data_IF_724535617397
#
_entry.id   IF_724535617397
#
_cell.length_a   1.000
_cell.length_b   1.000
_cell.length_c   1.000
_cell.angle_alpha   90.00
_cell.angle_beta   90.00
_cell.angle_gamma   90.00
#
_symmetry.space_group_name_H-M   'P 1'
#
loop_
_entity.id
_entity.type
_entity.pdbx_description
1 polymer ?
#
# COMPACT_ATOMS: atom_id res chain seq x y z
N UNK A 1 -80.78 18.92 30.86
CA UNK A 1 -79.04 19.41 30.56
C UNK A 1 -78.88 17.63 30.99
N UNK A 2 -78.25 17.27 29.52
CA UNK A 2 -77.52 16.20 29.37
C UNK A 2 -76.28 16.65 29.21
N UNK A 3 -75.44 15.66 30.16
CA UNK A 3 -73.81 15.86 29.94
C UNK A 3 -73.40 14.83 29.68
N UNK A 4 -72.71 15.65 28.82
CA UNK A 4 -71.69 14.54 28.02
C UNK A 4 -70.28 14.18 28.25
N UNK A 5 -70.00 13.06 29.08
CA UNK A 5 -68.49 12.55 29.23
C UNK A 5 -67.99 12.51 27.99
N UNK A 6 -66.81 13.32 28.10
CA UNK A 6 -65.60 13.09 27.14
C UNK A 6 -64.94 11.80 27.78
N UNK A 7 -64.56 10.80 27.45
CA UNK A 7 -63.58 10.20 27.83
C UNK A 7 -62.60 10.25 26.89
N UNK A 8 -61.47 10.78 26.93
CA UNK A 8 -60.00 10.71 26.66
C UNK A 8 -59.47 9.81 26.21
N UNK A 9 -58.77 8.80 24.95
CA UNK A 9 -58.07 7.61 25.41
C UNK A 9 -56.35 7.89 25.31
N UNK A 10 -55.97 7.41 26.83
CA UNK A 10 -54.81 7.62 26.97
C UNK A 10 -53.83 6.66 25.91
N UNK A 11 -53.33 7.56 25.26
CA UNK A 11 -52.35 6.77 23.74
C UNK A 11 -51.34 7.04 24.90
N UNK A 12 -50.71 5.55 25.42
CA UNK A 12 -49.15 5.04 26.27
C UNK A 12 -48.56 4.99 24.56
N UNK A 13 -47.74 6.10 24.15
CA UNK A 13 -46.60 5.92 23.50
C UNK A 13 -45.56 5.01 23.99
N UNK A 14 -45.02 3.85 23.46
CA UNK A 14 -44.26 2.81 23.95
C UNK A 14 -43.40 3.92 23.13
N UNK A 15 -42.15 4.25 23.57
CA UNK A 15 -40.74 4.64 23.04
C UNK A 15 -40.32 3.66 23.34
N UNK A 16 -40.01 2.50 22.49
CA UNK A 16 -38.80 1.33 22.39
C UNK A 16 -37.62 2.47 22.46
N UNK A 17 -37.04 1.99 23.21
CA UNK A 17 -35.48 2.32 23.24
C UNK A 17 -34.87 1.69 22.11
N UNK A 18 -34.98 1.73 21.02
CA UNK A 18 -34.30 1.43 19.74
C UNK A 18 -32.92 1.76 19.90
N UNK A 19 -31.69 1.18 20.80
CA UNK A 19 -30.43 1.38 21.22
C UNK A 19 -29.56 1.49 19.54
N UNK A 20 -29.53 3.17 19.47
CA UNK A 20 -29.31 3.58 18.23
C UNK A 20 -27.48 2.49 17.58
N UNK A 21 -27.64 1.74 16.96
CA UNK A 21 -26.50 1.32 16.21
C UNK A 21 -25.69 2.32 16.06
N UNK A 22 -24.10 2.15 16.63
CA UNK A 22 -23.96 3.54 17.08
C UNK A 22 -22.65 3.10 15.96
N UNK A 23 -22.00 1.48 15.57
CA UNK A 23 -21.24 1.64 14.49
C UNK A 23 -21.63 0.66 13.35
N UNK A 24 -20.65 1.36 12.05
CA UNK A 24 -21.09 0.35 10.83
C UNK A 24 -21.22 -0.91 10.60
N UNK A 25 -19.50 -0.92 11.05
CA UNK A 25 -18.92 -2.37 11.18
C UNK A 25 -18.40 -2.38 12.52
N UNK A 26 -18.21 -3.64 13.15
CA UNK A 26 -17.49 -3.99 14.27
C UNK A 26 -16.55 -5.45 13.65
N UNK A 27 -15.41 -5.01 14.12
CA UNK A 27 -14.05 -6.21 13.62
C UNK A 27 -13.89 -6.93 15.15
N UNK A 28 -14.36 -8.06 15.18
CA UNK A 28 -14.13 -9.13 16.54
C UNK A 28 -13.03 -10.04 16.48
N UNK A 29 -12.36 -9.90 17.54
CA UNK A 29 -11.71 -11.07 18.04
C UNK A 29 -10.34 -11.27 17.30
N UNK A 30 -9.72 -10.09 16.58
CA UNK A 30 -9.02 -10.22 15.74
C UNK A 30 -7.29 -9.69 16.26
N UNK A 31 -6.43 -10.70 16.20
CA UNK A 31 -4.98 -9.49 16.45
C UNK A 31 -4.34 -8.63 15.90
N UNK A 32 -5.02 -7.72 16.32
CA UNK A 32 -4.31 -6.10 16.37
C UNK A 32 -3.30 -5.94 16.11
N UNK A 33 -2.98 -5.52 14.93
CA UNK A 33 -1.08 -5.02 14.65
C UNK A 33 -1.03 -3.57 14.14
N UNK A 34 -0.88 -2.74 14.98
CA UNK A 34 -0.43 -1.20 14.53
C UNK A 34 0.71 -0.60 15.03
N UNK A 35 1.82 -1.25 14.23
CA UNK A 35 3.02 -0.72 14.54
C UNK A 35 2.97 0.75 15.44
N UNK A 36 1.99 2.05 14.47
CA UNK A 36 2.31 3.16 14.69
C UNK A 36 1.64 3.69 16.37
N UNK A 37 0.68 2.79 16.51
CA UNK A 37 0.77 3.04 17.99
C UNK A 37 0.76 1.94 18.83
N UNK A 38 1.95 1.25 18.50
CA UNK A 38 2.22 0.04 19.27
C UNK A 38 1.30 -0.95 20.38
N UNK A 39 -0.06 -1.00 19.11
CA UNK A 39 -0.72 -1.75 19.35
C UNK A 39 -0.48 -3.42 18.66
N UNK A 40 -0.24 -4.46 19.75
CA UNK A 40 0.35 -5.65 19.25
C UNK A 40 -0.85 -7.29 20.21
N UNK A 41 -2.13 -7.44 19.43
CA UNK A 41 -2.82 -7.69 21.28
C UNK A 41 -4.52 -8.09 20.17
N UNK A 42 -5.08 -9.07 20.97
CA UNK A 42 -6.00 -10.02 20.58
C UNK A 42 -6.85 -8.49 21.17
N UNK A 43 -8.08 -7.53 20.02
CA UNK A 43 -8.94 -6.59 20.45
C UNK A 43 -9.93 -6.49 19.57
N UNK A 44 -10.75 -5.76 19.26
CA UNK A 44 -11.93 -5.35 18.24
C UNK A 44 -11.56 -4.32 17.90
N UNK A 45 -12.14 -3.96 16.53
CA UNK A 45 -12.15 -2.54 16.12
C UNK A 45 -13.30 -1.92 15.32
N UNK A 46 -14.27 -0.83 15.95
CA UNK A 46 -15.06 -0.23 15.44
C UNK A 46 -14.98 0.61 14.41
N UNK A 47 -16.20 0.87 13.52
CA UNK A 47 -15.60 1.90 12.43
C UNK A 47 -16.94 2.41 12.11
N UNK A 48 -17.12 3.59 12.12
CA UNK A 48 -18.18 4.82 12.08
C UNK A 48 -17.92 5.69 10.89
N UNK A 49 -18.61 5.98 9.93
CA UNK A 49 -18.89 7.05 8.81
C UNK A 49 -17.27 7.41 8.39
N UNK A 50 -16.69 6.07 8.13
CA UNK A 50 -15.45 5.59 7.22
C UNK A 50 -14.24 6.07 7.87
N UNK A 51 -14.04 6.05 9.42
CA UNK A 51 -13.25 6.03 10.00
C UNK A 51 -13.42 5.17 11.40
N UNK A 52 -12.34 5.22 11.90
CA UNK A 52 -12.09 3.80 12.90
C UNK A 52 -12.24 5.21 14.03
N UNK A 53 -13.77 4.21 14.77
CA UNK A 53 -13.93 4.98 15.90
C UNK A 53 -13.57 4.74 17.17
N UNK A 54 -13.16 3.05 17.19
CA UNK A 54 -12.67 2.57 18.88
C UNK A 54 -12.08 1.26 18.46
N UNK A 55 -10.72 1.36 19.14
CA UNK A 55 -9.95 0.22 19.54
C UNK A 55 -10.29 -0.45 20.81
N UNK A 56 -10.75 -1.48 21.53
CA UNK A 56 -10.84 -1.85 22.48
C UNK A 56 -10.92 -3.57 22.78
N UNK A 57 -10.48 -4.05 23.93
CA UNK A 57 -10.77 -5.06 24.22
C UNK A 57 -12.08 -6.46 24.03
N UNK A 58 -12.80 -5.98 24.04
CA UNK A 58 -14.57 -6.08 23.82
C UNK A 58 -15.25 -4.74 23.15
N UNK A 59 -16.03 -4.98 22.17
CA UNK A 59 -16.81 -3.66 21.92
C UNK A 59 -18.60 -4.70 22.12
N UNK A 60 -19.33 -3.93 22.35
CA UNK A 60 -20.85 -4.79 22.25
C UNK A 60 -21.41 -4.62 21.04
N UNK A 61 -21.40 -5.96 20.37
CA UNK A 61 -22.28 -6.78 19.13
C UNK A 61 -23.12 -6.04 18.71
N UNK A 62 -23.97 -4.98 19.71
CA UNK A 62 -25.19 -5.24 19.47
C UNK A 62 -25.41 -3.65 18.95
N UNK A 63 -24.20 -2.96 19.03
CA UNK A 63 -23.47 -1.45 18.54
C UNK A 63 -23.75 -1.33 16.90
N UNK A 64 -23.28 -2.58 16.65
CA UNK A 64 -22.57 -2.83 14.95
C UNK A 64 -23.87 -2.93 14.01
N UNK A 65 -23.92 -2.38 12.99
CA UNK A 65 -24.94 -2.59 12.18
C UNK A 65 -24.10 -3.83 11.50
N UNK A 66 -23.08 -4.23 11.14
CA UNK A 66 -22.46 -5.72 10.98
C UNK A 66 -21.56 -5.58 11.31
N UNK A 67 -21.11 -7.06 11.89
CA UNK A 67 -20.23 -7.56 13.29
C UNK A 67 -19.50 -8.87 12.24
N UNK A 68 -18.25 -8.70 12.10
CA UNK A 68 -17.07 -9.44 11.40
C UNK A 68 -16.36 -10.15 12.75
N UNK A 69 -16.47 -11.38 12.84
CA UNK A 69 -15.65 -12.35 13.88
C UNK A 69 -14.38 -12.47 12.68
N UNK A 70 -13.57 -12.09 13.15
CA UNK A 70 -11.56 -11.84 12.86
C UNK A 70 -10.33 -13.22 13.87
N UNK A 71 -11.74 -14.20 14.58
CA UNK A 71 -10.49 -14.93 15.47
C UNK A 71 -9.83 -15.59 14.89
N UNK A 72 -8.77 -15.75 15.10
CA UNK A 72 -7.66 -16.66 14.32
C UNK A 72 -6.93 -15.67 13.63
N UNK A 73 -7.14 -14.17 13.06
CA UNK A 73 -6.60 -13.65 12.02
C UNK A 73 -6.09 -12.44 12.51
N UNK A 74 -5.15 -11.81 11.71
CA UNK A 74 -4.59 -10.69 12.39
C UNK A 74 -5.38 -9.43 11.54
N UNK A 75 -5.70 -8.19 12.25
CA UNK A 75 -6.11 -6.98 11.99
C UNK A 75 -5.29 -6.04 11.92
N UNK A 76 -4.81 -5.57 10.73
CA UNK A 76 -3.96 -4.43 10.52
C UNK A 76 -4.39 -3.41 9.74
N UNK A 77 -3.75 -1.89 9.87
CA UNK A 77 -3.98 -0.69 8.95
C UNK A 77 -4.03 -1.44 7.52
N UNK A 78 -4.40 -0.73 6.57
CA UNK A 78 -4.35 -0.84 4.84
C UNK A 78 -3.03 -1.21 4.94
N UNK A 79 -2.86 -1.95 3.95
CA UNK A 79 -1.35 -1.95 3.53
C UNK A 79 -0.92 -1.02 2.30
N UNK A 80 0.27 -0.18 2.59
CA UNK A 80 0.97 1.01 1.40
C UNK A 80 1.68 0.17 0.74
N UNK A 81 1.29 0.32 -0.69
CA UNK A 81 2.28 0.04 -1.85
C UNK A 81 3.00 1.48 -2.18
N UNK A 82 4.59 2.00 -2.32
CA UNK A 82 4.81 2.67 -2.44
C UNK A 82 5.53 2.92 -3.86
N UNK A 83 5.53 1.78 -4.39
CA UNK A 83 6.21 1.50 -5.51
C UNK A 83 5.33 0.58 -6.50
N UNK A 84 4.27 1.29 -7.53
CA UNK A 84 3.57 0.85 -8.11
C UNK A 84 3.23 1.12 -9.24
N UNK A 85 2.75 1.16 -11.00
CA UNK A 85 2.57 1.76 -12.06
C UNK A 85 0.74 1.87 -12.35
N UNK A 86 0.51 2.91 -12.08
CA UNK A 86 -0.66 2.76 -12.21
C UNK A 86 -1.15 3.25 -13.49
N UNK A 87 -0.94 4.31 -14.13
CA UNK A 87 -1.36 5.30 -15.35
C UNK A 87 -1.57 3.98 -16.92
N UNK A 88 -2.58 3.04 -16.22
CA UNK A 88 -2.86 2.40 -17.32
C UNK A 88 -3.91 3.01 -18.52
N UNK A 89 -3.64 2.62 -19.66
CA UNK A 89 -3.86 2.60 -20.93
C UNK A 89 -4.04 1.82 -21.76
N UNK A 90 -3.84 2.14 -23.21
CA UNK A 90 -3.68 1.20 -24.02
C UNK A 90 -2.59 1.34 -25.16
N UNK A 91 -2.08 2.67 -24.59
CA UNK A 91 -0.73 3.33 -26.00
C UNK A 91 0.19 1.87 -25.54
N UNK A 92 0.81 1.01 -26.83
CA UNK A 92 1.99 0.30 -26.86
C UNK A 92 3.47 1.01 -26.26
N UNK A 93 3.32 2.36 -27.21
CA UNK A 93 4.85 3.25 -26.89
C UNK A 93 4.78 3.99 -25.90
N UNK A 94 4.29 3.60 -24.66
CA UNK A 94 3.84 4.20 -23.62
C UNK A 94 4.04 3.73 -22.65
N UNK A 95 4.07 2.71 -22.80
CA UNK A 95 4.56 1.20 -21.70
C UNK A 95 3.59 1.55 -20.06
N UNK A 96 4.26 2.57 -19.26
CA UNK A 96 4.10 2.25 -17.99
C UNK A 96 3.09 3.73 -18.19
N UNK A 97 3.58 4.73 -19.08
CA UNK A 97 2.92 6.11 -18.76
C UNK A 97 1.94 5.56 -19.56
N UNK A 98 0.18 5.90 -19.13
CA UNK A 98 -0.65 5.62 -20.32
C UNK A 98 -0.93 4.23 -20.84
N UNK A 99 0.20 3.34 -20.92
CA UNK A 99 0.60 2.24 -21.72
C UNK A 99 0.00 0.73 -21.01
N UNK A 100 0.06 -0.09 -21.91
CA UNK A 100 0.12 -1.69 -21.64
C UNK A 100 0.90 -2.56 -20.20
N UNK A 101 1.36 -2.14 -19.90
CA UNK A 101 2.35 -2.26 -19.02
C UNK A 101 1.99 -1.65 -17.37
N UNK A 102 1.17 -0.69 -17.64
CA UNK A 102 0.79 0.05 -16.09
C UNK A 102 -0.51 -1.10 -15.70
N UNK A 103 -1.01 -0.78 -14.60
CA UNK A 103 -2.20 -1.95 -14.21
C UNK A 103 -3.52 -0.91 -13.39
N UNK A 104 -4.47 -0.57 -13.95
CA UNK A 104 -5.91 -0.07 -13.12
C UNK A 104 -5.45 -1.19 -11.35
N UNK A 105 -5.80 0.30 -10.54
CA UNK A 105 -5.58 -0.12 -9.26
C UNK A 105 -6.33 -1.09 -8.64
N UNK A 106 -7.42 -0.51 -8.20
CA UNK A 106 -8.29 -1.88 -8.32
C UNK A 106 -8.65 -3.10 -8.11
N UNK A 107 -8.21 -3.76 -9.68
CA UNK A 107 -7.92 -4.87 -10.28
C UNK A 107 -7.24 -5.97 -9.21
N UNK A 108 -6.25 -5.14 -8.27
CA UNK A 108 -5.26 -6.04 -7.52
C UNK A 108 -4.91 -5.74 -6.14
N UNK A 109 -5.25 -4.55 -6.20
CA UNK A 109 -4.93 -3.71 -4.79
C UNK A 109 -5.61 -4.57 -3.35
N UNK A 110 -7.13 -4.65 -3.77
CA UNK A 110 -7.72 -5.23 -2.77
C UNK A 110 -7.81 -6.37 -1.69
N UNK A 111 -7.59 -7.70 -2.98
CA UNK A 111 -7.32 -8.90 -2.96
C UNK A 111 -6.05 -9.40 -2.03
N UNK A 112 -4.78 -8.29 -2.04
CA UNK A 112 -3.63 -7.85 -1.16
C UNK A 112 -4.04 -7.38 0.07
N UNK A 113 -5.05 -6.73 0.59
CA UNK A 113 -5.19 -6.11 1.59
C UNK A 113 -4.72 -4.23 1.50
N UNK A 114 -4.16 -4.08 0.38
CA UNK A 114 -3.34 -2.89 -0.44
C UNK A 114 -4.87 -1.81 0.14
N UNK A 115 -4.60 -0.19 0.57
CA UNK A 115 -5.89 0.49 0.43
C UNK A 115 -5.33 1.42 -0.04
N UNK A 116 -3.77 1.72 -0.50
CA UNK A 116 -3.30 2.78 -1.08
C UNK A 116 -1.88 2.09 -1.62
N UNK A 117 -1.74 2.99 -2.71
CA UNK A 117 -0.47 2.84 -3.68
C UNK A 117 -0.30 4.37 -4.13
N UNK A 118 1.33 4.32 -4.32
CA UNK A 118 1.64 5.47 -4.94
C UNK A 118 2.72 4.89 -6.15
N UNK A 119 2.17 5.19 -7.25
CA UNK A 119 2.27 5.41 -8.68
C UNK A 119 4.47 5.78 -8.97
N UNK A 120 4.77 5.50 -9.30
CA UNK A 120 6.26 5.61 -9.41
C UNK A 120 7.35 5.75 -10.29
N UNK A 121 6.69 7.43 -10.69
CA UNK A 121 7.02 8.12 -11.83
C UNK A 121 6.14 7.96 -13.66
N UNK A 122 5.21 6.97 -13.11
CA UNK A 122 4.83 7.12 -14.48
C UNK A 122 4.34 8.04 -15.61
N UNK A 123 3.28 8.91 -14.58
CA UNK A 123 3.66 10.30 -15.41
C UNK A 123 4.56 11.56 -14.88
N UNK A 124 4.96 12.63 -16.00
CA UNK A 124 5.65 13.47 -15.53
C UNK A 124 4.83 14.59 -15.79
N UNK A 125 4.99 15.72 -15.77
CA UNK A 125 4.62 17.62 -15.51
C UNK A 125 4.18 17.75 -16.19
N UNK A 126 3.77 17.06 -17.48
CA UNK A 126 2.68 16.90 -18.82
C UNK A 126 1.76 16.04 -18.96
N UNK A 127 1.53 14.89 -18.28
CA UNK A 127 0.64 14.15 -18.57
C UNK A 127 0.10 13.77 -17.19
N UNK A 128 0.72 14.54 -16.05
CA UNK A 128 0.24 14.06 -14.50
C UNK A 128 -1.31 14.38 -14.45
N UNK A 129 -1.67 15.69 -15.43
CA UNK A 129 -3.41 15.93 -15.36
C UNK A 129 -4.31 14.74 -16.00
N UNK A 130 -3.80 14.02 -17.21
CA UNK A 130 -4.40 12.78 -17.56
C UNK A 130 -4.35 11.78 -16.85
N UNK A 131 -3.65 11.44 -16.14
CA UNK A 131 -3.21 10.14 -15.50
C UNK A 131 -4.14 10.64 -14.00
N UNK A 132 -4.33 11.96 -13.22
CA UNK A 132 -5.10 12.15 -12.55
C UNK A 132 -6.67 11.69 -12.80
N UNK A 133 -6.88 12.44 -13.97
CA UNK A 133 -8.73 12.08 -14.68
C UNK A 133 -8.88 10.93 -14.97
N UNK A 134 -8.24 10.03 -15.17
CA UNK A 134 -8.21 8.55 -15.74
C UNK A 134 -7.69 8.03 -15.50
N UNK A 135 -6.97 7.76 -13.83
CA UNK A 135 -7.05 6.87 -13.20
C UNK A 135 -7.29 7.49 -11.47
N UNK A 136 -6.85 8.32 -11.16
CA UNK A 136 -6.48 8.47 -9.77
C UNK A 136 -7.97 8.67 -9.39
N UNK A 137 -8.86 9.64 -10.10
CA UNK A 137 -10.23 10.21 -10.04
C UNK A 137 -10.76 8.90 -9.56
N UNK A 138 -11.13 7.85 -10.47
CA UNK A 138 -11.72 6.89 -10.98
C UNK A 138 -11.74 5.69 -10.00
N UNK A 139 -10.70 6.03 -8.93
CA UNK A 139 -9.81 4.46 -8.11
C UNK A 139 -10.67 4.78 -7.21
N UNK A 140 -11.40 3.36 -6.23
CA UNK A 140 -11.35 3.27 -5.08
C UNK A 140 -10.36 3.42 -4.30
N UNK A 141 -9.07 2.95 -4.59
CA UNK A 141 -8.31 2.85 -4.11
C UNK A 141 -7.54 3.97 -4.06
N UNK A 142 -6.85 4.50 -3.22
CA UNK A 142 -6.35 5.75 -2.69
C UNK A 142 -4.95 5.80 -3.85
N UNK A 143 -5.04 6.30 -4.71
CA UNK A 143 -3.43 6.89 -5.74
C UNK A 143 -3.07 7.71 -5.49
N UNK A 144 -1.63 7.63 -4.51
CA UNK A 144 -0.84 8.88 -4.93
C UNK A 144 0.17 8.79 -5.87
N UNK A 145 0.80 9.71 -6.00
CA UNK A 145 2.49 9.89 -6.94
C UNK A 145 3.74 10.36 -6.95
N UNK A 146 4.95 9.55 -6.73
CA UNK A 146 6.04 10.33 -7.07
C UNK A 146 6.09 10.63 -8.93
N UNK A 147 6.05 12.16 -9.10
CA UNK A 147 5.90 12.61 -10.22
C UNK A 147 7.47 12.54 -10.89
N UNK A 148 7.11 12.19 -12.31
CA UNK A 148 8.53 11.72 -13.01
C UNK A 148 8.98 13.01 -13.01
N UNK A 149 10.36 13.26 -12.94
CA UNK A 149 11.37 14.86 -13.63
C UNK A 149 11.07 14.79 -15.02
N UNK A 150 11.21 13.81 -15.72
CA UNK A 150 10.99 13.38 -16.98
C UNK A 150 9.64 14.55 -17.21
N UNK A 151 9.29 15.16 -18.25
CA UNK A 151 7.99 16.11 -18.42
C UNK A 151 6.76 14.72 -18.98
N UNK A 152 7.47 14.03 -20.15
CA UNK A 152 6.61 12.71 -20.58
C UNK A 152 6.45 11.89 -19.07
N UNK A 153 7.10 11.79 -18.66
CA UNK A 153 6.89 10.87 -18.03
C UNK A 153 8.10 9.28 -18.02
N UNK A 154 7.25 7.68 -17.26
CA UNK A 154 8.51 6.99 -17.78
C UNK A 154 7.36 6.03 -18.67
N UNK A 155 8.41 6.53 -20.27
CA UNK A 155 7.76 6.69 -21.93
C UNK A 155 9.13 6.34 -22.22
N UNK A 156 10.36 5.14 -21.61
CA UNK A 156 11.11 4.56 -22.44
C UNK A 156 12.44 5.95 -22.97
N UNK A 157 12.49 6.07 -24.03
CA UNK A 157 14.02 6.46 -24.71
C UNK A 157 13.20 8.15 -23.98
N UNK A 158 12.06 8.58 -23.83
CA UNK A 158 11.95 9.94 -23.07
C UNK A 158 12.78 10.55 -21.98
N UNK A 159 12.76 8.91 -21.06
CA UNK A 159 13.56 9.01 -19.64
C UNK A 159 15.03 9.22 -19.98
N UNK A 160 15.90 9.47 -21.01
CA UNK A 160 17.08 10.28 -21.48
C UNK A 160 17.34 11.40 -21.55
N UNK A 161 15.70 12.41 -22.06
CA UNK A 161 16.06 13.61 -22.15
C UNK A 161 16.11 14.65 -21.34
N UNK A 162 17.47 14.99 -20.87
CA UNK A 162 17.86 16.00 -20.03
C UNK A 162 17.71 17.03 -19.75
N UNK A 163 17.14 17.79 -21.07
CA UNK A 163 16.28 19.21 -21.48
C UNK A 163 15.33 18.86 -21.09
N UNK A 164 14.64 17.84 -21.14
CA UNK A 164 13.04 17.45 -20.77
C UNK A 164 12.93 17.19 -19.14
N UNK A 165 13.63 17.14 -18.30
CA UNK A 165 13.95 17.44 -17.05
C UNK A 165 13.95 18.61 -16.35
N UNK A 166 13.04 19.60 -16.05
CA UNK A 166 12.39 21.20 -16.00
C UNK A 166 12.04 20.81 -14.29
N UNK A 167 12.73 21.07 -13.65
CA UNK A 167 12.60 21.31 -12.17
C UNK A 167 11.77 22.51 -11.89
N UNK A 168 11.62 23.20 -12.40
CA UNK A 168 10.56 24.42 -12.09
C UNK A 168 9.24 24.32 -12.89
N UNK A 169 9.30 23.55 -13.87
CA UNK A 169 7.85 23.09 -14.43
C UNK A 169 7.30 21.63 -13.46
N UNK A 170 7.94 20.37 -13.04
CA UNK A 170 8.06 19.63 -11.99
C UNK A 170 7.27 20.49 -10.66
N UNK A 171 7.91 21.36 -10.15
CA UNK A 171 7.62 21.74 -8.40
C UNK A 171 6.09 22.59 -8.83
N UNK A 172 6.07 23.13 -10.04
CA UNK A 172 4.43 24.00 -10.31
C UNK A 172 3.94 22.93 -10.32
N UNK A 173 3.53 21.60 -11.03
CA UNK A 173 2.68 20.66 -11.10
C UNK A 173 2.66 20.10 -9.65
N UNK A 174 4.01 19.90 -8.83
CA UNK A 174 3.66 19.17 -7.59
C UNK A 174 2.81 19.89 -6.67
N UNK A 175 3.14 21.33 -6.54
CA UNK A 175 2.30 22.30 -5.86
C UNK A 175 0.84 22.58 -5.86
N UNK A 176 0.93 22.43 -7.27
CA UNK A 176 -0.86 22.69 -8.07
C UNK A 176 -1.58 21.31 -7.66
N UNK A 177 -0.80 20.10 -7.47
CA UNK A 177 -1.35 18.46 -7.05
C UNK A 177 -0.87 18.14 -5.51
N UNK A 178 -0.33 18.91 -4.63
CA UNK A 178 -0.13 18.94 -3.62
C UNK A 178 -0.51 17.79 -2.80
N UNK A 179 -1.90 17.61 -2.70
CA UNK A 179 -2.30 15.92 -1.63
C UNK A 179 -2.57 14.96 -2.50
N UNK A 180 -1.96 15.06 -3.74
CA UNK A 180 -1.52 13.98 -4.85
C UNK A 180 -0.26 13.29 -4.98
N UNK A 181 0.51 14.64 -4.98
CA UNK A 181 2.18 14.08 -5.52
C UNK A 181 3.25 14.50 -4.22
N UNK A 182 3.60 13.21 -3.81
CA UNK A 182 4.13 13.06 -2.82
C UNK A 182 5.53 12.87 -2.91
N UNK A 183 6.59 13.08 -4.02
CA UNK A 183 7.60 13.15 -4.45
C UNK A 183 8.34 13.36 -5.44
N UNK A 184 9.07 13.24 -5.99
CA UNK A 184 9.33 12.77 -7.72
C UNK A 184 10.33 11.58 -7.58
N UNK A 185 10.02 10.84 -9.08
CA UNK A 185 10.31 9.99 -9.48
C UNK A 185 11.92 10.10 -10.59
N UNK A 186 12.80 9.44 -10.54
CA UNK A 186 14.08 9.34 -10.99
C UNK A 186 14.59 8.20 -11.63
N UNK A 187 13.81 7.78 -12.83
CA UNK A 187 13.93 6.39 -13.52
C UNK A 187 14.77 6.47 -14.30
N UNK A 188 15.34 4.74 -14.60
CA UNK A 188 16.11 4.63 -15.98
C UNK A 188 16.97 5.21 -16.72
N UNK A 189 17.53 6.40 -15.69
CA UNK A 189 18.55 7.18 -17.02
C UNK A 189 19.56 6.06 -16.95
N UNK A 190 20.02 6.20 -18.20
CA UNK A 190 21.36 5.13 -18.47
C UNK A 190 22.64 6.27 -18.45
N UNK A 191 22.63 7.58 -18.62
CA UNK A 191 23.94 8.52 -19.08
C UNK A 191 24.61 7.89 -17.19
N UNK A 192 26.04 8.63 -17.60
CA UNK A 192 27.48 8.47 -16.44
C UNK A 192 26.83 9.99 -15.89
N UNK A 193 25.83 10.59 -15.39
CA UNK A 193 26.19 12.30 -14.98
C UNK A 193 24.71 12.11 -13.59
N UNK A 194 24.87 12.96 -12.97
CA UNK A 194 23.81 13.07 -11.77
C UNK A 194 23.28 14.06 -12.25
N UNK A 195 22.09 14.38 -13.16
CA UNK A 195 21.76 15.81 -13.56
C UNK A 195 20.38 15.26 -13.46
N UNK A 196 19.67 14.01 -13.83
CA UNK A 196 18.63 14.14 -13.53
C UNK A 196 18.41 13.88 -11.83
N UNK A 197 19.08 13.63 -11.38
CA UNK A 197 19.39 13.51 -9.13
C UNK A 197 19.10 14.75 -8.55
N UNK A 198 20.16 15.59 -9.64
CA UNK A 198 20.46 17.10 -9.16
C UNK A 198 19.13 18.05 -9.50
N UNK A 199 18.21 18.05 -10.79
CA UNK A 199 16.62 18.11 -10.80
C UNK A 199 16.00 18.06 -10.38
N UNK A 200 15.93 16.78 -9.81
CA UNK A 200 14.70 16.27 -9.22
C UNK A 200 15.01 17.18 -7.41
N UNK A 201 16.08 17.06 -7.08
CA UNK A 201 16.84 17.89 -6.09
C UNK A 201 15.88 19.01 -6.18
N UNK A 202 16.58 20.35 -6.51
CA UNK A 202 16.19 21.19 -7.10
C UNK A 202 14.54 21.58 -7.25
N UNK A 203 13.62 20.58 -7.81
CA UNK A 203 12.21 20.44 -8.02
C UNK A 203 11.69 20.30 -6.89
N UNK A 204 12.26 19.77 -5.65
CA UNK A 204 11.95 19.34 -4.30
C UNK A 204 12.00 20.30 -3.37
N UNK A 205 13.50 21.21 -3.87
CA UNK A 205 13.60 22.47 -3.09
C UNK A 205 12.55 23.72 -3.23
N UNK A 206 12.06 23.98 -4.28
CA UNK A 206 11.12 24.96 -5.01
C UNK A 206 9.39 23.93 -4.35
N UNK A 207 9.19 22.61 -3.72
CA UNK A 207 7.92 22.51 -3.63
C UNK A 207 7.63 21.72 -2.26
N UNK A 208 8.47 22.35 -1.39
CA UNK A 208 7.96 22.02 0.40
C UNK A 208 9.14 20.45 0.51
N UNK A 209 10.16 20.57 0.11
CA UNK A 209 10.90 19.48 0.22
C UNK A 209 10.65 17.93 -0.01
N UNK A 210 9.25 17.81 -0.36
CA UNK A 210 9.05 16.72 -0.71
C UNK A 210 10.11 15.71 -1.19
N UNK A 211 9.80 14.73 -0.97
CA UNK A 211 10.82 13.30 -0.86
C UNK A 211 11.38 13.00 -2.41
N UNK A 212 12.65 12.22 -2.94
CA UNK A 212 12.91 11.47 -4.09
C UNK A 212 12.43 10.10 -3.61
N UNK A 213 12.16 9.48 -4.43
CA UNK A 213 12.40 7.67 -5.07
C UNK A 213 13.21 7.78 -6.21
N UNK A 214 14.59 7.20 -6.00
CA UNK A 214 15.55 7.15 -6.93
C UNK A 214 15.75 5.90 -7.24
N UNK A 215 15.55 5.65 -8.76
CA UNK A 215 15.82 4.22 -9.17
C UNK A 215 16.24 4.91 -10.93
N UNK A 216 17.84 4.88 -10.91
CA UNK A 216 18.18 5.14 -11.84
C UNK A 216 18.73 3.94 -12.94
N UNK A 217 18.89 4.05 -14.50
CA UNK A 217 19.67 2.72 -14.77
C UNK A 217 20.79 2.32 -14.68
N UNK A 218 21.31 1.52 -15.43
CA UNK A 218 22.46 1.30 -15.62
C UNK A 218 23.42 2.04 -16.41
N UNK A 219 24.79 2.45 -15.85
CA UNK A 219 25.83 2.73 -16.62
C UNK A 219 27.15 2.54 -16.99
N UNK A 220 28.09 2.20 -17.83
CA UNK A 220 29.19 1.61 -17.80
C UNK A 220 30.26 2.14 -18.37
N UNK A 221 31.16 2.54 -17.22
CA UNK A 221 30.76 1.81 -15.67
C UNK A 221 29.98 2.36 -14.97
N UNK A 222 29.48 1.69 -13.96
CA UNK A 222 28.32 1.97 -12.94
C UNK A 222 28.38 3.41 -12.16
N UNK A 223 27.56 4.11 -12.36
CA UNK A 223 27.49 5.15 -11.16
C UNK A 223 27.66 4.79 -10.34
N UNK A 224 28.25 5.41 -8.92
CA UNK A 224 29.07 5.05 -7.63
C UNK A 224 27.51 5.72 -6.54
N UNK A 225 26.67 4.15 -5.93
CA UNK A 225 25.52 4.82 -5.40
C UNK A 225 26.43 5.00 -4.00
N UNK A 226 27.58 5.21 -3.14
CA UNK A 226 28.21 5.93 -2.62
C UNK A 226 28.36 7.23 -2.64
N UNK A 227 29.00 7.60 -3.94
CA UNK A 227 28.70 9.21 -4.19
C UNK A 227 26.69 9.69 -4.23
N UNK A 228 25.97 8.66 -4.59
CA UNK A 228 24.65 8.75 -4.53
C UNK A 228 24.13 9.19 -3.35
N UNK A 229 24.74 8.36 -2.10
CA UNK A 229 23.97 8.36 -0.84
C UNK A 229 24.74 9.68 -0.11
N UNK A 230 25.90 9.79 -0.40
CA UNK A 230 27.01 10.83 0.32
C UNK A 230 26.49 12.41 -0.05
N UNK A 231 26.44 12.61 -1.55
CA UNK A 231 26.54 13.60 -2.19
C UNK A 231 24.95 13.88 -2.45
N UNK A 232 23.93 13.68 -3.05
CA UNK A 232 23.23 13.96 -3.84
C UNK A 232 21.99 13.69 -3.31
N UNK A 233 22.14 12.19 -2.34
CA UNK A 233 20.50 12.70 -1.36
C UNK A 233 20.58 13.06 -0.36
N UNK A 234 19.18 13.15 0.32
CA UNK A 234 19.05 14.10 1.64
C UNK A 234 18.50 13.47 2.40
N UNK A 235 18.33 13.63 3.22
CA UNK A 235 17.80 12.58 4.70
C UNK A 235 15.72 12.95 4.31
N UNK A 236 15.38 11.58 4.06
CA UNK A 236 14.14 11.52 3.60
C UNK A 236 14.10 11.00 2.49
N UNK A 237 15.07 11.09 1.17
CA UNK A 237 15.21 10.31 0.08
C UNK A 237 14.87 9.05 0.43
N UNK A 238 14.57 8.40 -0.81
CA UNK A 238 14.11 6.86 -0.83
C UNK A 238 15.06 6.41 -2.01
N UNK A 239 15.87 5.31 -1.45
CA UNK A 239 16.57 4.58 -2.37
C UNK A 239 15.63 3.52 -2.85
N UNK A 240 15.09 2.92 -3.69
CA UNK A 240 14.29 1.63 -4.07
C UNK A 240 15.21 1.00 -5.14
N UNK A 241 14.89 -0.34 -5.48
CA UNK A 241 15.43 -1.73 -5.51
C UNK A 241 16.63 -1.90 -5.12
N UNK A 242 16.42 -1.59 -4.12
CA UNK A 242 17.55 -1.57 -3.00
C UNK A 242 18.31 -3.26 -3.06
N UNK A 243 17.66 -4.15 -3.13
CA UNK A 243 18.01 -5.58 -3.28
C UNK A 243 18.23 -6.14 -4.88
N UNK A 244 18.44 -4.98 -5.88
CA UNK A 244 18.66 -5.42 -7.34
C UNK A 244 19.99 -5.54 -7.26
N UNK A 245 20.06 -6.65 -8.22
CA UNK A 245 21.60 -7.00 -8.93
C UNK A 245 21.06 -7.59 -10.22
N UNK A 246 20.90 -5.92 -11.07
CA UNK A 246 21.33 -5.59 -12.50
C UNK A 246 22.81 -5.30 -12.93
N UNK A 247 22.94 -5.54 -14.45
CA UNK A 247 24.18 -5.28 -14.93
C UNK A 247 24.21 -3.93 -14.70
N UNK A 248 25.23 -2.56 -14.93
CA UNK A 248 25.43 -1.45 -15.25
C UNK A 248 24.84 -0.86 -13.57
N UNK A 249 24.85 -1.48 -13.08
CA UNK A 249 24.16 -0.87 -11.26
C UNK A 249 25.47 -1.26 -10.37
N UNK A 250 25.57 -0.42 -9.27
CA UNK A 250 26.08 -1.19 -7.96
C UNK A 250 25.55 -1.39 -7.25
N UNK A 251 25.96 -2.16 -6.43
CA UNK A 251 24.95 -3.41 -5.45
C UNK A 251 25.40 -3.01 -3.93
N UNK A 252 24.46 -2.84 -3.26
CA UNK A 252 24.28 -2.35 -1.76
C UNK A 252 25.41 -3.73 -0.97
N UNK A 253 25.50 -4.73 -1.08
CA UNK A 253 25.76 -6.29 -0.72
C UNK A 253 27.20 -6.28 -1.82
N UNK A 254 28.55 -6.60 -0.93
CA UNK A 254 29.54 -7.05 -1.95
C UNK A 254 29.57 -8.59 -1.95
N UNK A 255 28.81 -9.36 -3.16
CA UNK A 255 28.97 -10.22 -2.98
C UNK A 255 30.62 -11.08 -3.04
N UNK A 256 31.32 -10.91 -2.69
CA UNK A 256 33.00 -11.63 -2.26
C UNK A 256 32.73 -11.89 -0.95
N UNK A 257 32.25 -10.48 0.00
CA UNK A 257 32.26 -11.00 1.42
C UNK A 257 30.69 -11.03 1.87
N UNK A 258 29.73 -10.98 0.86
CA UNK A 258 28.26 -11.17 1.80
C UNK A 258 28.37 -10.71 2.51
N UNK A 259 28.62 -9.30 2.64
CA UNK A 259 27.86 -8.27 3.95
C UNK A 259 27.70 -6.81 2.94
N UNK A 260 26.72 -6.23 3.84
CA UNK A 260 26.42 -4.94 3.33
C UNK A 260 27.35 -3.84 3.68
N UNK A 261 27.29 -3.02 2.13
CA UNK A 261 29.09 -1.95 2.47
C UNK A 261 28.92 -1.20 3.24
N UNK A 262 29.91 -0.82 4.29
CA UNK A 262 30.04 0.39 5.49
C UNK A 262 29.18 1.61 4.68
N UNK A 263 29.46 2.09 3.52
CA UNK A 263 28.77 3.28 3.16
C UNK A 263 27.22 3.26 2.86
N UNK A 264 26.57 2.19 3.22
CA UNK A 264 25.25 1.77 3.08
C UNK A 264 24.38 2.12 4.38
N UNK A 265 25.24 1.73 5.51
CA UNK A 265 25.01 2.00 6.64
C UNK A 265 25.18 3.33 7.09
N UNK A 266 25.85 4.20 6.79
CA UNK A 266 25.90 5.41 6.75
C UNK A 266 25.17 6.30 6.13
N UNK A 267 24.31 5.71 5.19
CA UNK A 267 23.32 6.03 4.51
C UNK A 267 21.88 6.24 5.16
N UNK A 268 22.52 4.96 5.83
CA UNK A 268 20.69 5.01 6.36
C UNK A 268 20.70 5.40 7.70
N UNK A 269 21.79 6.32 8.66
CA UNK A 269 22.28 6.88 9.47
C UNK A 269 21.81 7.94 9.52
N UNK A 270 21.90 8.88 7.72
CA UNK A 270 22.33 9.73 7.36
C UNK A 270 20.15 10.17 7.02
N UNK A 271 19.94 9.46 7.36
CA UNK A 271 18.73 9.19 7.33
C UNK A 271 17.56 8.78 5.35
N UNK A 272 18.45 8.67 4.91
CA UNK A 272 18.04 7.58 3.44
C UNK A 272 17.37 6.21 3.66
N UNK A 273 16.48 6.26 3.06
CA UNK A 273 15.31 5.33 3.03
C UNK A 273 15.41 4.01 2.31
N UNK A 274 15.71 3.00 2.30
CA UNK A 274 15.66 1.65 1.51
C UNK A 274 14.47 1.21 1.29
N UNK A 275 13.82 1.11 0.23
CA UNK A 275 12.71 0.47 -0.09
C UNK A 275 12.97 -0.58 -1.23
N UNK A 276 12.22 -1.63 -1.05
CA UNK A 276 12.38 -2.74 -1.86
C UNK A 276 12.10 -2.70 -3.49
N UNK A 277 11.29 -2.24 -3.77
CA UNK A 277 10.86 -2.12 -5.42
C UNK A 277 10.62 -3.53 -5.88
N UNK A 278 10.25 -4.29 -5.58
CA UNK A 278 10.28 -5.64 -6.24
C UNK A 278 10.87 -5.94 -7.65
N UNK A 279 9.61 -5.89 -8.35
CA UNK A 279 9.60 -5.46 -9.92
C UNK A 279 9.59 -6.89 -10.40
N UNK A 280 9.96 -6.81 -11.99
CA UNK A 280 10.03 -8.16 -12.42
C UNK A 280 11.51 -9.03 -12.25
N UNK A 281 12.77 -8.13 -12.44
CA UNK A 281 13.92 -8.24 -11.89
C UNK A 281 15.04 -7.63 -10.90
N UNK A 282 14.41 -6.96 -10.13
CA UNK A 282 14.97 -5.60 -9.46
C UNK A 282 14.83 -6.42 -7.68
N UNK A 283 15.14 -7.24 -7.58
CA UNK A 283 15.13 -8.13 -6.77
C UNK A 283 15.64 -9.53 -6.54
N UNK A 284 17.04 -9.77 -6.11
CA UNK A 284 17.67 -11.11 -5.70
C UNK A 284 18.23 -11.77 -4.58
N UNK A 285 18.35 -12.52 -3.96
CA UNK A 285 18.15 -13.73 -2.75
C UNK A 285 19.77 -13.28 -2.21
N UNK A 286 20.60 -13.33 -3.68
CA UNK A 286 21.73 -13.05 -3.02
C UNK A 286 22.28 -11.41 -2.73
N UNK A 287 21.54 -10.72 -2.54
CA UNK A 287 21.33 -9.29 -1.93
C UNK A 287 20.86 -9.33 -0.98
N UNK A 288 19.29 -9.81 -0.83
CA UNK A 288 18.74 -9.62 0.35
C UNK A 288 19.00 -10.95 1.39
N UNK A 289 19.25 -11.86 1.65
CA UNK A 289 20.03 -12.62 2.67
C UNK A 289 21.12 -12.53 2.91
N UNK A 290 22.02 -12.07 2.44
CA UNK A 290 23.49 -11.54 3.22
C UNK A 290 22.91 -9.94 4.15
N UNK A 291 22.14 -9.11 3.49
CA UNK A 291 21.56 -8.35 3.79
C UNK A 291 20.87 -8.72 5.20
N UNK A 292 19.66 -9.15 5.25
CA UNK A 292 19.14 -9.67 6.12
C UNK A 292 19.96 -10.27 7.28
N UNK A 293 21.11 -11.17 7.37
CA UNK A 293 21.56 -11.70 8.60
C UNK A 293 22.79 -10.74 8.94
N UNK A 294 22.52 -9.58 8.25
CA UNK A 294 23.75 -8.40 9.08
C UNK A 294 22.47 -7.73 10.17
N UNK A 295 21.39 -8.22 9.77
CA UNK A 295 20.15 -7.17 10.18
C UNK A 295 19.96 -6.05 9.49
N UNK A 296 20.37 -5.72 8.57
CA UNK A 296 19.71 -4.69 7.35
C UNK A 296 18.10 -5.00 6.61
N UNK A 297 17.49 -5.10 7.09
CA UNK A 297 15.86 -4.60 6.10
C UNK A 297 15.60 -3.84 6.04
N UNK A 298 15.00 -3.48 4.60
CA UNK A 298 14.19 -2.88 4.47
C UNK A 298 13.33 -1.67 4.87
N UNK A 299 13.41 -0.46 5.08
CA UNK A 299 12.88 0.59 5.26
C UNK A 299 10.96 0.42 4.87
N UNK A 300 11.31 0.13 3.73
CA UNK A 300 9.75 -0.26 2.97
C UNK A 300 9.83 -1.39 1.84
N UNK A 301 8.51 -1.93 2.45
CA UNK A 301 8.09 -3.49 1.60
C UNK A 301 7.31 -2.97 0.19
N UNK A 302 7.96 -2.99 -1.05
CA UNK A 302 6.99 -2.50 -2.07
C UNK A 302 7.03 -3.42 -3.12
N UNK A 303 6.15 -3.37 -4.13
CA UNK A 303 5.94 -4.29 -5.05
C UNK A 303 6.53 -4.00 -6.43
N UNK A 304 6.88 -2.88 -6.67
CA UNK A 304 6.63 -2.56 -7.97
C UNK A 304 6.03 -2.87 -9.27
N UNK A 305 4.36 -3.41 -9.33
CA UNK A 305 4.05 -4.18 -9.93
C UNK A 305 3.38 -3.47 -11.25
N UNK A 306 3.53 -4.16 -12.15
CA UNK A 306 3.02 -3.99 -13.25
C UNK A 306 2.74 -5.02 -14.32
N UNK A 307 2.18 -5.10 -15.42
CA UNK A 307 2.26 -6.16 -16.25
C UNK A 307 3.44 -7.22 -15.97
N UNK A 308 4.37 -7.06 -16.44
CA UNK A 308 5.52 -7.61 -16.21
C UNK A 308 6.07 -8.49 -15.26
N UNK A 309 5.66 -7.98 -14.11
CA UNK A 309 5.86 -8.43 -12.64
C UNK A 309 5.01 -9.62 -11.99
N UNK A 310 3.78 -8.79 -12.03
CA UNK A 310 2.34 -9.74 -11.23
C UNK A 310 2.20 -11.24 -11.85
N UNK A 311 3.07 -11.77 -12.57
CA UNK A 311 2.84 -13.35 -12.79
C UNK A 311 4.27 -13.77 -12.57
N UNK A 312 5.80 -13.33 -12.32
CA UNK A 312 6.67 -13.48 -12.07
C UNK A 312 6.88 -13.81 -10.59
N UNK A 313 8.25 -13.58 -10.21
CA UNK A 313 8.51 -13.94 -8.71
C UNK A 313 7.79 -12.86 -7.99
N UNK A 314 6.94 -11.82 -8.03
CA UNK A 314 7.48 -10.52 -7.00
C UNK A 314 5.69 -11.08 -7.02
N UNK A 315 4.94 -11.68 -8.02
CA UNK A 315 3.31 -11.94 -7.83
C UNK A 315 2.51 -10.85 -7.13
N UNK A 316 2.63 -10.38 -5.94
CA UNK A 316 1.86 -9.49 -5.13
C UNK A 316 2.64 -8.80 -4.01
N UNK A 317 1.92 -8.09 -3.15
CA UNK A 317 2.57 -7.30 -1.74
C UNK A 317 2.61 -8.45 -0.92
N UNK A 318 1.59 -9.01 -0.61
CA UNK A 318 1.51 -10.35 0.07
C UNK A 318 2.91 -11.40 0.00
N UNK A 319 2.84 -11.75 -1.04
CA UNK A 319 4.31 -12.73 -1.50
C UNK A 319 5.18 -12.07 -1.29
N UNK A 320 5.95 -10.48 -1.69
CA UNK A 320 6.83 -10.13 -1.11
C UNK A 320 7.07 -9.61 0.29
N UNK A 321 5.82 -9.67 0.97
CA UNK A 321 5.79 -10.10 2.79
C UNK A 321 6.24 -10.95 3.24
N UNK A 322 5.82 -11.95 2.43
CA UNK A 322 5.97 -13.53 3.04
C UNK A 322 7.33 -13.66 2.72
N UNK A 323 8.42 -13.24 1.58
CA UNK A 323 9.86 -13.31 1.55
C UNK A 323 10.30 -12.97 2.75
N UNK A 324 10.32 -11.76 3.27
CA UNK A 324 10.97 -11.07 4.31
C UNK A 324 10.41 -11.83 5.78
N UNK A 325 9.24 -12.42 5.98
CA UNK A 325 9.29 -13.14 6.76
C UNK A 325 10.37 -14.31 6.92
N UNK A 326 9.85 -15.02 5.90
CA UNK A 326 10.98 -16.39 5.61
C UNK A 326 12.22 -16.07 5.32
N UNK A 327 12.81 -14.81 5.52
CA UNK A 327 14.18 -14.01 5.42
C UNK A 327 14.43 -13.70 7.08
N UNK A 328 13.37 -13.69 8.40
CA UNK A 328 13.97 -13.40 9.61
C UNK A 328 13.53 -11.70 10.22
N UNK A 329 12.39 -11.20 9.19
CA UNK A 329 11.88 -10.02 9.70
C UNK A 329 10.34 -11.19 10.15
N UNK A 330 10.15 -10.23 11.94
CA UNK A 330 9.24 -11.00 12.74
C UNK A 330 7.80 -10.08 11.96
N UNK A 331 6.57 -10.91 12.25
CA UNK A 331 5.23 -10.25 11.37
C UNK A 331 5.12 -8.88 11.53
N UNK A 332 5.35 -8.66 13.10
CA UNK A 332 5.03 -6.63 13.29
C UNK A 332 5.90 -5.88 12.69
N UNK A 333 7.49 -6.82 11.89
CA UNK A 333 8.18 -5.69 11.44
C UNK A 333 8.02 -5.69 10.21
N UNK A 334 7.57 -6.76 9.57
CA UNK A 334 6.82 -6.78 8.22
C UNK A 334 5.46 -5.75 7.73
N UNK A 335 4.51 -5.78 9.03
CA UNK A 335 3.41 -5.15 9.01
C UNK A 335 3.66 -3.19 9.01
N UNK A 336 4.96 -3.11 9.95
CA UNK A 336 5.73 -1.98 9.66
C UNK A 336 6.34 -1.44 8.83
N UNK A 337 6.65 -2.35 8.00
CA UNK A 337 7.48 -2.01 6.56
C UNK A 337 6.50 -1.48 5.30
N UNK A 338 5.27 -2.21 5.73
CA UNK A 338 3.92 -2.22 4.62
C UNK A 338 3.33 -1.24 5.59
N UNK A 339 2.93 -0.58 6.27
CA UNK A 339 1.60 0.54 6.54
C UNK A 339 2.87 2.25 7.02
N UNK A 340 3.07 1.84 8.37
CA UNK A 340 4.12 3.14 9.08
C UNK A 340 4.63 3.48 8.55
N UNK A 341 5.88 2.77 8.15
CA UNK A 341 7.06 3.01 7.47
C UNK A 341 6.41 3.98 6.17
N UNK A 342 6.47 3.46 5.63
CA UNK A 342 5.95 3.95 3.64
C UNK A 342 5.19 4.82 3.98
N UNK A 343 4.19 4.89 5.21
CA UNK A 343 3.07 6.50 5.35
C UNK A 343 4.03 7.84 5.55
N UNK A 344 5.41 6.86 6.32
CA UNK A 344 6.25 8.48 7.27
C UNK A 344 7.17 8.88 5.87
N UNK A 345 7.85 7.89 5.11
CA UNK A 345 8.50 7.82 3.61
C UNK A 345 7.79 8.92 2.94
N UNK A 346 6.49 8.81 2.86
CA UNK A 346 5.67 9.91 1.71
C UNK A 346 5.39 11.23 2.68
N UNK A 347 5.60 11.32 4.01
CA UNK A 347 4.80 12.37 4.86
C UNK A 347 3.75 12.43 5.15
N UNK A 348 2.58 11.14 5.14
CA UNK A 348 1.68 10.80 5.24
C UNK A 348 1.24 9.49 6.39
N UNK A 349 2.03 10.55 7.57
CA UNK A 349 1.82 10.22 8.53
C UNK A 349 0.17 9.96 9.23
N UNK A 350 -0.39 10.24 8.73
CA UNK A 350 -1.84 10.45 8.46
C UNK A 350 -2.56 9.16 8.22
N UNK A 351 -1.92 8.27 7.73
CA UNK A 351 -1.86 6.80 6.39
C UNK A 351 -1.67 6.32 7.59
N UNK A 352 -1.47 4.62 7.05
CA UNK A 352 -0.55 3.81 7.82
C UNK A 352 -1.07 2.74 9.32
N UNK A 353 -2.40 3.57 9.83
CA UNK A 353 -2.42 3.34 10.85
C UNK A 353 -3.86 3.44 11.42
N UNK A 354 -4.42 2.88 12.33
CA UNK A 354 -5.85 2.34 12.99
C UNK A 354 -5.93 3.59 14.24
N UNK A 355 -5.34 4.84 14.34
CA UNK A 355 -5.94 5.70 15.23
C UNK A 355 -7.15 5.93 15.18
N UNK A 356 -8.22 6.04 16.55
CA UNK A 356 -8.97 6.77 16.31
C UNK A 356 -9.42 7.99 15.74
N UNK A 357 -10.45 8.15 14.47
CA UNK A 357 -10.29 9.62 13.97
C UNK A 357 -9.66 9.27 12.36
N UNK A 358 -8.63 8.19 12.19
CA UNK A 358 -7.91 7.70 11.03
C UNK A 358 -8.98 7.44 10.05
N UNK A 359 -8.80 7.48 8.67
CA UNK A 359 -9.44 6.99 7.81
C UNK A 359 -9.97 4.98 8.05
N UNK A 360 -10.92 4.59 8.00
CA UNK A 360 -10.92 3.02 8.22
C UNK A 360 -10.14 2.23 7.32
N UNK A 361 -9.26 1.99 6.70
CA UNK A 361 -8.40 1.35 6.07
C UNK A 361 -7.60 0.21 6.80
N UNK A 362 -8.54 -1.09 6.71
CA UNK A 362 -8.02 -2.13 7.06
C UNK A 362 -7.89 -3.08 6.14
N UNK A 363 -6.81 -4.12 6.37
CA UNK A 363 -6.38 -5.29 6.17
C UNK A 363 -6.45 -6.37 7.37
N UNK A 364 -7.52 -7.57 6.79
CA UNK A 364 -7.33 -8.58 7.53
C UNK A 364 -6.65 -9.87 6.79
N UNK A 365 -5.58 -10.44 7.97
CA UNK A 365 -4.47 -10.72 7.59
C UNK A 365 -4.66 -12.81 7.82
N UNK A 366 -4.90 -13.31 6.81
CA UNK A 366 -4.86 -14.91 7.58
C UNK A 366 -2.67 -15.21 7.14
N UNK A 367 -1.88 -15.87 8.77
CA UNK A 367 -1.10 -16.50 7.97
C UNK A 367 -0.73 -17.89 8.50
N UNK A 368 -1.09 -18.05 7.07
CA UNK A 368 -1.06 -19.53 6.37
C UNK A 368 0.21 -20.54 7.07
N UNK A 369 0.02 -21.41 7.63
CA UNK A 369 0.95 -22.57 7.70
C UNK A 369 0.87 -23.61 6.36
N UNK A 370 1.98 -24.29 6.29
CA UNK A 370 1.91 -25.49 5.00
C UNK A 370 3.58 -25.10 4.51
N UNK A 371 3.69 -25.83 3.33
CA UNK A 371 4.91 -25.58 2.76
C UNK A 371 4.98 -25.17 1.46
N UNK A 372 5.82 -23.90 1.35
CA UNK A 372 5.61 -22.83 0.06
C UNK A 372 6.83 -22.60 0.00
N UNK A 373 7.02 -22.44 -1.61
CA UNK A 373 8.33 -22.13 -2.22
C UNK A 373 8.16 -20.79 -2.50
N UNK A 374 9.42 -19.51 -2.44
CA UNK A 374 9.07 -18.52 -2.75
C UNK A 374 10.59 -18.32 -3.41
N UNK A 375 10.26 -18.22 -4.89
CA UNK A 375 11.84 -17.60 -5.74
C UNK A 375 11.55 -15.85 -6.09
N UNK A 376 12.88 -15.73 -6.33
CA UNK A 376 13.36 -14.55 -6.69
C UNK A 376 13.66 -14.74 -8.59
N UNK A 377 13.92 -13.57 -9.22
CA UNK A 377 14.15 -13.41 -10.49
C UNK A 377 15.17 -14.38 -11.09
N UNK A 378 16.14 -14.85 -10.25
CA UNK A 378 17.28 -15.22 -10.72
C UNK A 378 16.92 -17.35 -10.50
N UNK A 379 15.44 -17.55 -9.97
CA UNK A 379 15.22 -18.63 -10.56
C UNK A 379 15.61 -19.18 -8.79
N UNK A 380 16.00 -18.43 -8.02
CA UNK A 380 16.26 -19.47 -6.59
C UNK A 380 15.09 -19.36 -6.03
N UNK A 381 15.12 -20.49 -4.90
CA UNK A 381 13.49 -20.43 -4.43
C UNK A 381 14.08 -20.53 -2.85
N UNK A 382 13.43 -20.25 -1.65
CA UNK A 382 13.18 -19.92 -0.25
C UNK A 382 12.09 -21.17 -0.21
N UNK A 383 12.62 -21.74 1.00
CA UNK A 383 11.32 -22.74 1.39
C UNK A 383 10.80 -22.17 2.42
N UNK A 384 9.39 -21.91 2.86
CA UNK A 384 8.50 -21.57 4.10
C UNK A 384 7.38 -22.74 4.74
N UNK A 385 7.37 -22.36 5.98
CA UNK A 385 6.01 -23.39 6.49
C UNK A 385 4.81 -22.04 6.78
N UNK A 386 5.94 -20.64 6.54
CA UNK A 386 4.73 -19.51 6.28
C UNK A 386 4.24 -18.66 5.30
N UNK A 387 3.16 -18.33 5.40
CA UNK A 387 2.79 -17.37 4.22
C UNK A 387 1.28 -16.90 4.20
N UNK A 388 1.50 -15.32 4.13
CA UNK A 388 0.38 -14.01 4.12
C UNK A 388 -0.42 -14.75 3.28
N UNK A 389 -1.92 -14.42 3.86
CA UNK A 389 -2.94 -14.14 2.46
C UNK A 389 -3.48 -13.39 2.99
N UNK A 390 -4.71 -13.00 2.03
CA UNK A 390 -5.87 -11.57 2.67
C UNK A 390 -7.26 -12.39 2.92
N UNK A 391 -7.31 -12.05 3.92
CA UNK A 391 -9.28 -12.53 4.04
C UNK A 391 -10.29 -11.43 3.28
N UNK A 392 -9.94 -9.96 4.28
CA UNK A 392 -10.31 -9.27 3.96
C UNK A 392 -9.62 -7.64 3.88
N UNK A 393 -10.42 -6.90 2.92
CA UNK A 393 -9.67 -5.59 2.79
C UNK A 393 -10.93 -4.36 2.85
N UNK A 394 -10.85 -3.37 3.98
CA UNK A 394 -11.67 -2.69 4.05
C UNK A 394 -11.28 -1.05 3.73
N UNK A 395 -11.63 -0.02 2.86
CA UNK A 395 -11.80 0.75 2.47
C UNK A 395 -12.07 2.35 2.75
N UNK A 396 -11.90 3.01 3.71
CA UNK A 396 -12.51 4.25 3.55
C UNK A 396 -13.83 3.49 4.50
N UNK A 397 -13.81 2.64 5.32
CA UNK A 397 -15.27 2.03 5.93
C UNK A 397 -15.80 0.77 5.45
N UNK A 398 -15.52 0.75 4.19
CA UNK A 398 -16.60 0.02 3.46
C UNK A 398 -15.71 -1.37 2.78
N UNK A 399 -15.90 -2.88 2.61
CA UNK A 399 -15.56 -4.13 2.83
C UNK A 399 -15.53 -3.71 1.18
N UNK A 400 -14.19 -3.73 0.52
CA UNK A 400 -14.27 -3.57 -0.92
C UNK A 400 -13.78 -4.91 -1.18
N UNK A 401 -12.95 -6.24 -0.31
CA UNK A 401 -12.46 -7.45 -0.71
C UNK A 401 -12.77 -8.50 0.42
N UNK A 402 -13.78 -9.35 0.32
CA UNK A 402 -14.10 -10.72 1.36
C UNK A 402 -14.21 -11.90 1.01
N UNK A 403 -12.87 -12.72 1.18
CA UNK A 403 -12.11 -13.96 0.31
C UNK A 403 -13.15 -14.91 1.11
N UNK A 404 -13.45 -15.07 2.24
CA UNK A 404 -14.69 -16.52 2.57
C UNK A 404 -15.68 -15.96 2.86
N UNK A 405 -16.01 -15.00 2.64
CA UNK A 405 -17.68 -13.96 2.82
C UNK A 405 -17.84 -14.21 4.15
N UNK A 406 -16.65 -13.80 5.55
CA UNK A 406 -16.87 -13.54 6.77
C UNK A 406 -17.52 -12.49 7.18
N UNK A 407 -17.88 -11.23 6.32
CA UNK A 407 -19.09 -10.27 6.47
C UNK A 407 -20.36 -10.71 6.11
N UNK A 408 -20.66 -12.12 5.64
CA UNK A 408 -21.84 -12.56 4.99
C UNK A 408 -22.50 -13.66 6.22
N UNK A 409 -24.27 -13.66 6.12
CA UNK A 409 -24.67 -14.49 6.28
C UNK A 409 -24.60 -15.77 5.92
N UNK A 410 -24.34 -16.82 6.68
CA UNK A 410 -24.81 -18.46 6.26
C UNK A 410 -26.57 -18.43 5.48
N UNK A 411 -25.96 -18.93 4.30
CA UNK A 411 -27.12 -19.17 3.59
C UNK A 411 -28.07 -21.12 3.48
N UNK A 412 -29.09 -21.03 4.16
CA UNK A 412 -30.36 -19.97 3.98
C UNK A 412 -30.10 -18.95 5.40
N UNK A 413 -30.48 -17.72 5.72
CA UNK A 413 -30.26 -17.24 6.87
C UNK A 413 -31.68 -18.01 7.75
N UNK A 414 -31.87 -18.51 8.82
CA UNK A 414 -32.42 -19.04 9.82
C UNK A 414 -34.17 -18.14 10.01
N UNK A 415 -33.78 -17.07 9.65
CA UNK A 415 -34.95 -16.41 9.91
C UNK A 415 -35.69 -16.18 8.24
N UNK A 416 -35.21 -16.36 7.29
CA UNK A 416 -35.81 -15.90 5.65
C UNK A 416 -36.61 -17.29 5.42
N UNK A 417 -36.27 -18.68 6.05
CA UNK A 417 -36.79 -19.61 5.42
C UNK A 417 -38.72 -19.37 6.02
N UNK A 418 -38.85 -18.75 7.13
CA UNK A 418 -39.85 -18.55 7.67
C UNK A 418 -40.98 -17.55 7.39
N UNK A 419 -39.96 -16.56 6.77
CA UNK A 419 -40.98 -15.44 6.17
C UNK A 419 -41.18 -15.84 4.53
N UNK A 420 -40.15 -16.87 4.02
CA UNK A 420 -40.67 -17.61 2.41
C UNK A 420 -41.74 -18.22 2.65
N UNK A 421 -41.81 -19.19 3.71
CA UNK A 421 -42.75 -19.99 3.90
C UNK A 421 -44.77 -19.63 4.13
N UNK A 422 -44.39 -18.15 4.91
CA UNK A 422 -45.48 -17.10 5.06
C UNK A 422 -46.03 -16.36 3.43
N UNK A 423 -45.20 -16.14 2.91
CA UNK A 423 -45.23 -15.66 1.29
C UNK A 423 -45.63 -16.26 0.72
N UNK A 424 -45.13 -17.79 -0.02
CA UNK A 424 -45.72 -19.09 -0.30
C UNK A 424 -47.41 -19.34 -0.07
N UNK A 425 -47.40 -19.12 1.18
CA UNK A 425 -49.07 -19.59 1.51
C UNK A 425 -49.69 -18.52 1.55
N UNK A 426 -49.73 -17.26 1.44
CA UNK A 426 -50.72 -15.86 1.33
C UNK A 426 -50.52 -15.64 -0.26
N UNK A 427 -49.99 -16.56 -1.18
CA UNK A 427 -50.32 -16.62 -2.72
C UNK A 427 -51.11 -17.58 -3.17
N UNK A 428 -52.01 -18.70 -2.30
CA UNK A 428 -52.48 -19.62 -2.62
C UNK A 428 -53.76 -19.54 -2.33
N UNK A 429 -54.21 -18.53 -2.06
CA UNK A 429 -55.43 -17.91 -1.52
C UNK A 429 -56.18 -17.18 -2.18
#
# INVERSE_FOLDING_TARGET
>A
MRRILLLLPLFWCFCQNLKAQTYSIIIKNGHVIDPKNNVDAVMDVAIQNGKVALIAKNIDDKKGLQVVDAKGLYVTPGLLDIHSHNFWGTEPDHAYENGNLALPPDGFTFRNGVTTVVDAGSSGWRTFPTFKAQTIDQSQTRVLAFLNIVGEGMRGGYEQNTADMDSRMAAIVARKYKDIIVGYKVAHFEGHEWTPVDHAVEASKQSNNIPLMIDFGGSNPPLSIEELFMQHLRPGDIFTHCFGQLGGREYIVDLSTQKVKPFVWEARKKGIYFDVGYGGISFAYSQAIPAAKEGFFPNSISTDIHVGSMNNAMKDMLTTMSKFLAMGMNLKQVIQASTSNPAHEINHDELGNLSVGSDADVAILNLREGKFGLFDYTGYKLQTNKKLECEMTIRGGKIVYDLNGIANPVYPPKVAAESNQKAAKSQTH
#
